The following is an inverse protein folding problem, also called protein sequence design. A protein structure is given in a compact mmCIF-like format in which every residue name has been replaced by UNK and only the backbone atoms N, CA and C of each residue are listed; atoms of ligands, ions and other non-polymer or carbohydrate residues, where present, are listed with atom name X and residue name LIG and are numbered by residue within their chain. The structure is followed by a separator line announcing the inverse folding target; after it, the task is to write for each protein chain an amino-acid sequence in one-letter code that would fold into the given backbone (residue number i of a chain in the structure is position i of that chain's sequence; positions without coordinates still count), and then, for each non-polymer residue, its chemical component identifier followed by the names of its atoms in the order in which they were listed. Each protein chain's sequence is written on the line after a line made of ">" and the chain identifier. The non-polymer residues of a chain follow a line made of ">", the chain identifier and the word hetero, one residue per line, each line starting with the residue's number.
data_IF_565241609983
#
_entry.id   IF_565241609983
#
_cell.length_a   1.000
_cell.length_b   1.000
_cell.length_c   1.000
_cell.angle_alpha   90.00
_cell.angle_beta   90.00
_cell.angle_gamma   90.00
#
_symmetry.space_group_name_H-M   'P 1'
#
loop_
_entity.id
_entity.type
_entity.pdbx_description
1 polymer ?
#
# COMPACT_ATOMS: atom_id res chain seq x y z
N UNK A 1 -22.87 -9.61 -15.70
CA UNK A 1 -21.48 -8.27 -16.08
C UNK A 1 -20.99 -8.09 -14.58
N UNK A 2 -22.03 -7.87 -13.71
CA UNK A 2 -21.16 -7.96 -12.14
C UNK A 2 -20.09 -8.39 -11.32
N UNK A 3 -19.92 -9.85 -11.68
CA UNK A 3 -18.86 -10.89 -11.33
C UNK A 3 -17.84 -10.51 -12.13
N UNK A 4 -17.39 -10.79 -13.15
CA UNK A 4 -16.20 -10.18 -14.26
C UNK A 4 -15.55 -8.60 -13.42
N UNK A 5 -16.58 -8.10 -13.18
CA UNK A 5 -15.99 -6.22 -12.37
C UNK A 5 -15.66 -6.33 -11.29
N UNK A 6 -16.38 -6.93 -9.78
CA UNK A 6 -15.89 -7.65 -8.90
C UNK A 6 -14.31 -8.35 -9.21
N UNK A 7 -14.18 -8.97 -9.63
CA UNK A 7 -13.04 -9.92 -9.87
C UNK A 7 -11.64 -9.22 -10.30
N UNK A 8 -12.18 -8.16 -11.21
CA UNK A 8 -11.28 -7.05 -12.26
C UNK A 8 -10.85 -6.31 -10.83
N UNK A 9 -11.85 -5.70 -9.96
CA UNK A 9 -11.25 -4.86 -8.65
C UNK A 9 -10.46 -5.47 -7.76
N UNK A 10 -10.64 -6.68 -7.33
CA UNK A 10 -10.04 -7.63 -6.45
C UNK A 10 -8.65 -7.72 -7.06
N UNK A 11 -8.49 -8.25 -8.28
CA UNK A 11 -7.11 -8.40 -8.40
C UNK A 11 -6.40 -7.39 -8.84
N UNK A 12 -6.97 -6.07 -8.92
CA UNK A 12 -6.30 -4.56 -8.88
C UNK A 12 -6.01 -4.65 -7.84
N UNK A 13 -6.51 -4.46 -6.54
CA UNK A 13 -5.90 -4.36 -5.07
C UNK A 13 -4.89 -5.15 -4.85
N UNK A 14 -4.60 -6.44 -5.32
CA UNK A 14 -3.80 -7.82 -4.99
C UNK A 14 -2.50 -7.13 -5.93
N UNK A 15 -2.70 -6.47 -6.90
CA UNK A 15 -1.29 -6.07 -8.00
C UNK A 15 -0.86 -4.68 -6.99
N UNK A 16 -1.77 -4.07 -6.28
CA UNK A 16 -1.26 -3.40 -5.32
C UNK A 16 -0.47 -4.07 -4.30
N UNK A 17 -0.58 -4.78 -3.63
CA UNK A 17 -0.27 -5.45 -2.92
C UNK A 17 0.97 -6.19 -3.03
N UNK A 18 1.30 -6.40 -3.91
CA UNK A 18 2.39 -7.43 -4.64
C UNK A 18 3.26 -6.22 -4.64
N UNK A 19 3.10 -5.27 -4.97
CA UNK A 19 3.86 -3.90 -5.53
C UNK A 19 4.47 -3.19 -4.23
N UNK A 20 2.99 -3.25 -3.20
CA UNK A 20 4.06 -2.62 -1.81
C UNK A 20 4.67 -3.79 -1.35
N UNK A 21 4.73 -4.95 -1.16
CA UNK A 21 5.37 -6.29 -0.89
C UNK A 21 6.74 -5.90 -1.53
N UNK A 22 6.78 -5.70 -2.52
CA UNK A 22 8.25 -5.66 -3.46
C UNK A 22 9.13 -4.04 -2.63
N UNK A 23 8.27 -2.99 -2.86
CA UNK A 23 9.29 -1.76 -2.02
C UNK A 23 8.99 -1.70 -0.68
N UNK A 24 8.58 -2.78 -0.14
CA UNK A 24 8.92 -2.87 1.10
C UNK A 24 9.93 -3.51 1.22
N UNK A 25 10.60 -4.95 0.95
CA UNK A 25 11.28 -5.34 0.28
C UNK A 25 12.55 -4.75 0.58
N UNK A 26 12.11 -4.06 -0.95
CA UNK A 26 12.96 -2.86 -1.11
C UNK A 26 14.34 -2.02 -0.14
N UNK A 27 13.37 -1.14 0.79
CA UNK A 27 13.18 -0.50 1.74
C UNK A 27 13.76 -0.98 3.00
N UNK A 28 13.66 -2.09 3.11
CA UNK A 28 14.36 -2.95 4.33
C UNK A 28 15.90 -3.01 4.26
N UNK A 29 16.48 -3.04 2.03
CA UNK A 29 17.79 -2.90 2.58
C UNK A 29 18.75 -1.76 3.30
N UNK A 30 17.57 -1.17 3.27
CA UNK A 30 18.11 0.46 3.87
C UNK A 30 18.01 1.12 5.14
N UNK A 31 17.15 0.18 5.82
CA UNK A 31 16.84 -0.15 7.22
C UNK A 31 18.03 -0.40 8.00
N UNK A 32 18.20 0.08 8.78
CA UNK A 32 19.95 0.12 10.03
C UNK A 32 19.13 -1.22 10.62
N UNK A 33 19.97 -2.18 10.79
CA UNK A 33 19.52 -3.59 12.04
C UNK A 33 19.46 -4.59 11.43
N UNK A 34 19.27 -4.78 10.32
CA UNK A 34 18.30 -5.75 9.09
C UNK A 34 19.16 -6.58 8.78
N UNK A 35 20.51 -6.31 8.45
CA UNK A 35 21.00 -6.39 7.37
C UNK A 35 21.85 -8.03 7.01
N UNK A 36 21.47 -9.09 8.19
CA UNK A 36 21.27 -10.37 7.62
C UNK A 36 19.54 -11.15 6.99
N UNK A 37 18.75 -10.93 7.11
CA UNK A 37 17.36 -11.05 7.09
C UNK A 37 17.35 -10.53 5.71
N UNK A 38 17.64 -8.96 5.39
CA UNK A 38 17.41 -8.71 3.99
C UNK A 38 17.73 -9.23 2.68
N UNK A 39 18.91 -10.15 3.09
CA UNK A 39 19.19 -11.25 2.08
C UNK A 39 18.18 -12.22 1.93
N UNK A 40 17.68 -12.97 2.67
CA UNK A 40 16.47 -14.01 2.28
C UNK A 40 15.01 -12.93 2.21
N UNK A 41 15.17 -11.63 2.53
CA UNK A 41 13.89 -10.71 1.80
C UNK A 41 13.69 -10.89 0.15
N UNK A 42 15.06 -10.34 -0.45
CA UNK A 42 15.39 -10.16 -1.73
C UNK A 42 14.96 -11.52 -2.21
N UNK A 43 15.17 -12.31 -1.83
CA UNK A 43 14.50 -13.77 -2.34
C UNK A 43 13.03 -14.03 -2.78
N UNK A 44 12.39 -12.89 -2.19
CA UNK A 44 10.85 -13.08 -1.93
C UNK A 44 10.56 -12.35 -3.13
N UNK A 45 11.11 -11.48 -3.03
CA UNK A 45 10.60 -10.43 -4.76
C UNK A 45 10.16 -11.76 -6.11
N UNK A 46 11.45 -12.22 -6.75
CA UNK A 46 11.47 -12.96 -7.52
C UNK A 46 10.12 -14.03 -7.76
N UNK A 47 9.84 -14.49 -6.25
CA UNK A 47 8.48 -15.72 -5.62
C UNK A 47 7.37 -15.00 -5.55
N UNK A 48 7.55 -13.73 -5.06
CA UNK A 48 5.55 -12.90 -5.45
C UNK A 48 5.61 -12.14 -6.31
N UNK A 49 6.59 -12.35 -7.83
CA UNK A 49 6.28 -12.05 -8.82
C UNK A 49 6.00 -12.80 -9.82
N UNK A 50 6.59 -14.00 -9.57
CA UNK A 50 5.86 -15.08 -10.25
C UNK A 50 4.95 -15.91 -9.96
N UNK A 51 4.27 -15.95 -7.95
CA UNK A 51 3.52 -15.99 -7.63
C UNK A 51 1.93 -15.25 -8.46
N UNK A 52 2.37 -14.02 -8.46
CA UNK A 52 0.99 -13.40 -9.24
C UNK A 52 1.06 -13.70 -10.46
N UNK A 53 2.06 -13.63 -11.14
CA UNK A 53 1.95 -13.78 -12.97
C UNK A 53 1.39 -15.26 -13.36
N UNK A 54 1.60 -16.12 -12.12
CA UNK A 54 1.04 -17.91 -12.31
C UNK A 54 -0.74 -17.54 -12.26
N UNK A 55 -0.90 -17.15 -10.90
CA UNK A 55 -2.23 -16.65 -10.70
C UNK A 55 -3.26 -15.76 -11.51
N UNK A 56 -2.72 -14.96 -11.95
CA UNK A 56 -3.34 -13.75 -13.12
C UNK A 56 -3.47 -14.95 -14.67
N UNK A 57 -2.40 -15.75 -15.03
CA UNK A 57 -2.34 -16.10 -16.28
C UNK A 57 -3.61 -17.64 -16.01
N UNK A 58 -3.54 -18.07 -14.49
CA UNK A 58 -4.47 -19.26 -14.51
C UNK A 58 -6.11 -18.90 -14.57
N UNK A 59 -6.23 -17.80 -13.46
CA UNK A 59 -7.42 -17.28 -13.12
C UNK A 59 -8.66 -16.41 -14.11
N UNK A 60 -7.39 -15.58 -14.89
CA UNK A 60 -7.91 -14.82 -15.07
C UNK A 60 -7.24 -14.09 -16.63
N UNK A 61 -6.74 -15.28 -17.50
CA UNK A 61 -5.79 -15.06 -19.14
C UNK A 61 -6.51 -13.43 -19.52
N UNK A 62 -7.64 -13.17 -19.70
CA UNK A 62 -8.12 -12.25 -20.48
C UNK A 62 -7.87 -10.70 -19.65
N UNK A 63 -7.15 -10.46 -18.96
CA UNK A 63 -6.46 -9.42 -18.16
C UNK A 63 -5.06 -9.42 -18.08
N UNK A 64 -4.72 -10.51 -18.92
CA UNK A 64 -2.95 -10.74 -19.43
C UNK A 64 -2.60 -9.30 -19.80
N UNK A 65 -3.00 -8.67 -21.18
CA UNK A 65 -2.70 -7.72 -21.66
C UNK A 65 -2.78 -6.25 -20.96
N UNK A 66 -3.81 -6.46 -19.78
CA UNK A 66 -3.71 -4.77 -18.47
C UNK A 66 -2.63 -5.46 -17.65
N UNK A 67 -2.76 -6.77 -17.43
CA UNK A 67 -1.27 -6.61 -16.00
C UNK A 67 -0.04 -5.88 -16.21
N UNK A 68 0.65 -5.70 -17.11
CA UNK A 68 1.97 -4.48 -17.55
C UNK A 68 1.48 -3.35 -17.18
N UNK A 69 0.06 -2.96 -17.68
CA UNK A 69 -0.04 -1.73 -17.61
C UNK A 69 -0.70 -1.29 -16.21
N UNK A 70 -1.27 -1.77 -15.35
CA UNK A 70 -1.93 -1.94 -13.87
C UNK A 70 -0.88 -2.38 -12.98
N UNK A 71 -0.19 -3.16 -13.46
CA UNK A 71 1.14 -2.92 -12.64
C UNK A 71 2.33 -2.18 -12.47
N UNK A 72 2.94 -1.18 -13.82
CA UNK A 72 2.78 -0.30 -13.64
C UNK A 72 2.43 1.17 -13.13
N UNK A 73 1.14 1.35 -12.88
CA UNK A 73 0.81 2.10 -12.86
C UNK A 73 0.47 1.69 -10.96
N UNK A 74 0.45 0.73 -10.58
CA UNK A 74 0.63 0.67 -9.03
C UNK A 74 1.72 1.01 -8.49
N UNK A 75 2.81 0.66 -9.19
CA UNK A 75 3.92 0.89 -8.95
C UNK A 75 4.07 2.57 -8.92
N UNK A 76 3.57 3.27 -9.45
CA UNK A 76 3.75 5.03 -9.59
C UNK A 76 2.84 4.78 -8.64
N UNK A 77 1.62 4.80 -7.99
CA UNK A 77 0.64 5.07 -6.92
C UNK A 77 1.53 5.12 -5.83
N UNK A 78 2.44 3.64 -5.67
CA UNK A 78 2.66 3.32 -4.13
C UNK A 78 4.26 4.09 -4.25
N UNK A 79 4.90 5.02 -4.91
CA UNK A 79 5.78 6.18 -5.23
C UNK A 79 5.27 6.77 -4.32
N UNK A 80 4.03 7.47 -4.98
CA UNK A 80 3.36 8.95 -4.57
C UNK A 80 3.12 8.39 -3.69
N UNK A 81 2.31 7.10 -3.07
CA UNK A 81 2.50 6.92 -1.27
C UNK A 81 3.44 6.99 -0.63
N UNK A 82 4.66 6.69 -1.01
CA UNK A 82 5.83 6.80 0.24
C UNK A 82 6.19 8.30 0.07
N UNK A 83 6.11 8.77 -1.01
CA UNK A 83 6.50 10.25 -1.40
C UNK A 83 5.40 11.31 -0.31
N UNK A 84 4.29 10.72 -0.43
CA UNK A 84 3.72 11.66 0.64
C UNK A 84 3.54 11.70 2.05
N UNK A 85 4.14 9.64 2.31
CA UNK A 85 4.66 9.59 3.59
C UNK A 85 5.99 10.52 3.99
N UNK A 86 6.79 10.39 3.15
CA UNK A 86 7.96 11.42 3.09
C UNK A 86 8.10 12.81 3.73
N UNK A 87 6.67 13.67 2.59
CA UNK A 87 6.76 14.97 3.05
C UNK A 87 5.79 15.19 4.90
N UNK A 88 5.11 14.34 4.89
CA UNK A 88 4.52 14.06 6.01
C UNK A 88 5.77 14.05 7.56
N UNK A 89 6.52 12.85 7.63
CA UNK A 89 7.79 12.59 8.28
C UNK A 89 8.73 14.11 8.35
N UNK A 90 9.02 14.89 6.95
CA UNK A 90 9.68 16.01 6.94
C UNK A 90 9.13 17.08 7.79
N UNK A 91 7.45 17.20 7.88
CA UNK A 91 6.97 17.99 8.40
C UNK A 91 7.14 18.02 10.25
N UNK A 92 6.88 16.71 10.00
CA UNK A 92 7.28 16.02 11.56
C UNK A 92 8.40 16.54 12.23
N UNK A 93 9.36 16.77 11.37
CA UNK A 93 10.78 16.77 12.09
C UNK A 93 11.63 15.86 12.78
N UNK A 94 11.03 14.76 12.47
CA UNK A 94 11.18 13.56 13.51
C UNK A 94 12.72 13.08 13.38
N UNK A 95 13.76 12.70 14.50
CA UNK A 95 14.99 13.06 15.22
C UNK A 95 15.20 11.00 15.18
N UNK A 96 15.81 10.49 13.98
CA UNK A 96 15.86 9.43 13.92
C UNK A 96 16.24 8.94 12.17
N UNK A 97 15.94 7.41 11.95
CA UNK A 97 15.84 7.02 10.69
C UNK A 97 14.44 6.80 9.75
N UNK A 98 14.70 7.81 9.11
CA UNK A 98 13.26 7.98 8.15
C UNK A 98 13.39 6.30 7.24
N UNK A 99 14.15 5.88 7.12
CA UNK A 99 13.59 4.40 6.43
C UNK A 99 12.88 3.89 6.79
N UNK A 100 13.18 3.75 8.72
CA UNK A 100 12.49 2.55 9.35
C UNK A 100 11.10 3.25 9.35
N UNK A 101 10.63 4.54 9.68
CA UNK A 101 9.44 4.76 9.40
C UNK A 101 8.46 4.57 7.97
N UNK A 102 9.22 4.74 6.87
CA UNK A 102 8.71 4.31 5.69
C UNK A 102 8.58 3.01 5.80
N UNK A 103 9.17 2.13 5.97
CA UNK A 103 9.11 0.40 5.96
C UNK A 103 7.61 0.12 6.74
N UNK A 104 7.97 0.61 7.96
CA UNK A 104 6.51 0.61 9.36
C UNK A 104 5.62 1.23 8.26
N UNK A 105 5.34 1.94 7.59
CA UNK A 105 4.10 2.55 6.72
C UNK A 105 4.03 1.61 5.59
N UNK A 106 4.78 1.37 4.66
CA UNK A 106 4.87 0.22 3.69
C UNK A 106 3.88 -1.01 4.00
N UNK A 107 4.26 -1.40 5.38
CA UNK A 107 3.50 -2.78 5.90
C UNK A 107 2.35 -2.37 6.19
N UNK A 108 1.96 -1.65 7.24
CA UNK A 108 1.26 -0.64 7.28
C UNK A 108 0.02 -0.54 6.25
N UNK A 109 0.41 -0.20 5.54
CA UNK A 109 -0.77 0.13 3.97
C UNK A 109 -1.15 -1.27 3.44
N UNK A 110 0.00 -2.31 3.16
CA UNK A 110 -0.15 -3.78 3.05
C UNK A 110 -1.20 -4.19 3.87
N UNK A 111 -1.57 -4.15 5.44
CA UNK A 111 -2.45 -4.67 5.92
C UNK A 111 -3.74 -4.26 5.90
N UNK A 112 -3.66 -2.89 5.53
CA UNK A 112 -5.25 -2.04 5.64
C UNK A 112 -5.86 -2.27 4.05
N UNK A 113 -4.82 -2.50 3.07
CA UNK A 113 -5.64 -2.93 1.74
C UNK A 113 -6.22 -4.50 2.31
N UNK A 114 -5.84 -5.27 3.01
CA UNK A 114 -6.39 -6.62 3.41
C UNK A 114 -7.93 -6.15 3.60
N UNK A 115 -9.15 -7.15 3.57
CA UNK A 115 -10.51 -6.79 4.40
C UNK A 115 -10.93 -7.70 5.55
N UNK A 116 -9.57 -7.22 6.71
CA UNK A 116 -9.44 -8.04 7.64
C UNK A 116 -10.32 -7.00 8.79
N UNK A 117 -10.75 -5.96 8.12
CA UNK A 117 -10.92 -4.79 9.24
C UNK A 117 -12.03 -3.87 8.24
N UNK A 118 -12.68 -3.45 8.99
CA UNK A 118 -13.96 -2.77 7.92
C UNK A 118 -13.38 -1.20 7.85
N UNK A 119 -13.21 -0.87 6.71
CA UNK A 119 -12.01 0.19 6.15
C UNK A 119 -10.69 0.41 6.65
N UNK A 120 -9.85 -0.11 7.21
CA UNK A 120 -8.61 -0.40 7.82
C UNK A 120 -8.53 0.55 9.08
N UNK A 121 -9.52 0.99 9.49
CA UNK A 121 -9.47 1.78 10.84
C UNK A 121 -9.01 0.52 11.54
N UNK A 122 -8.05 1.44 13.06
CA UNK A 122 -8.01 0.71 13.42
C UNK A 122 -6.96 -0.63 13.32
N UNK A 123 -6.61 -0.95 12.15
CA UNK A 123 -5.58 -2.45 11.96
C UNK A 123 -4.44 -1.13 11.78
N UNK A 124 -4.53 -0.06 10.89
CA UNK A 124 -3.12 0.89 10.34
C UNK A 124 -2.45 1.13 12.00
N UNK A 125 -3.18 1.62 12.43
CA UNK A 125 -2.55 2.12 13.80
C UNK A 125 -2.02 1.11 15.11
N UNK A 126 -2.90 -0.27 14.84
CA UNK A 126 -2.06 -1.31 15.69
C UNK A 126 -0.60 -1.71 15.00
N UNK A 127 -0.80 -2.21 13.39
CA UNK A 127 0.27 -2.15 12.95
C UNK A 127 2.08 -1.35 12.94
N UNK A 128 1.30 -0.04 13.32
CA UNK A 128 2.13 1.33 13.43
C UNK A 128 2.69 1.04 14.54
N UNK A 129 1.89 0.78 15.84
CA UNK A 129 2.34 0.34 17.22
C UNK A 129 3.50 -0.55 17.18
N UNK A 130 3.10 -1.77 16.77
CA UNK A 130 3.93 -2.97 16.87
C UNK A 130 5.31 -2.75 15.98
N UNK A 131 5.44 -1.97 14.95
CA UNK A 131 6.26 -2.04 13.79
C UNK A 131 6.78 -0.79 14.41
N UNK A 132 6.97 -0.02 15.46
CA UNK A 132 7.51 1.15 15.92
C UNK A 132 8.17 0.32 17.23
N UNK A 133 7.62 -0.52 17.66
CA UNK A 133 8.24 -1.36 18.84
C UNK A 133 9.21 -2.29 18.36
N UNK A 134 8.98 -2.97 17.28
CA UNK A 134 9.86 -4.08 16.46
C UNK A 134 10.92 -3.42 15.73
N UNK A 135 11.29 -1.57 15.92
CA UNK A 135 12.04 -1.06 14.96
C UNK A 135 12.61 0.08 16.57
N UNK A 136 12.42 0.09 17.17
CA UNK A 136 12.64 0.95 18.33
C UNK A 136 12.43 2.45 18.18
N UNK A 137 11.47 2.48 17.15
CA UNK A 137 11.12 3.63 16.54
C UNK A 137 10.35 4.91 17.95
N UNK A 138 10.05 5.98 17.65
CA UNK A 138 9.41 6.64 18.55
C UNK A 138 7.35 6.40 17.78
N UNK A 139 6.47 5.45 18.97
CA UNK A 139 5.34 5.50 18.78
C UNK A 139 4.93 6.45 18.73
N UNK A 140 4.88 7.70 19.12
CA UNK A 140 3.92 8.67 18.45
C UNK A 140 3.77 9.39 17.65
N UNK A 141 5.51 9.49 16.89
CA UNK A 141 5.48 9.91 15.60
C UNK A 141 4.74 8.93 14.60
N UNK A 142 5.12 7.51 14.92
CA UNK A 142 4.64 6.52 14.21
C UNK A 142 3.33 6.37 14.05
N UNK A 143 2.22 6.55 14.98
CA UNK A 143 1.29 6.68 15.04
C UNK A 143 0.12 8.15 14.31
N UNK A 144 1.23 9.44 14.52
CA UNK A 144 0.94 10.60 14.07
C UNK A 144 0.98 10.48 12.51
N UNK A 145 2.22 9.62 12.07
CA UNK A 145 2.21 9.86 10.37
C UNK A 145 0.98 8.92 10.01
N UNK A 146 0.28 7.77 10.58
CA UNK A 146 -0.63 6.62 10.14
C UNK A 146 -1.56 8.03 10.24
N UNK A 147 -2.00 8.81 11.29
CA UNK A 147 -2.99 9.41 11.00
C UNK A 147 -3.26 10.38 10.29
N UNK A 148 -2.64 11.18 9.96
CA UNK A 148 -1.78 12.34 9.03
C UNK A 148 -2.46 11.48 7.79
N UNK A 149 -1.72 10.76 7.28
CA UNK A 149 -2.11 9.90 5.90
C UNK A 149 -3.34 9.58 6.07
N UNK A 150 -3.97 9.20 6.90
CA UNK A 150 -5.55 8.87 6.56
C UNK A 150 -6.34 9.86 6.51
N UNK A 151 -6.36 11.11 7.35
CA UNK A 151 -6.49 11.98 7.35
C UNK A 151 -6.85 12.79 5.70
N UNK A 152 -5.56 13.16 5.14
CA UNK A 152 -5.48 13.57 3.86
C UNK A 152 -6.30 12.96 2.77
N UNK A 153 -5.91 11.60 3.29
CA UNK A 153 -6.04 10.41 2.13
C UNK A 153 -7.95 10.63 2.11
N UNK A 154 -8.54 10.90 3.27
CA UNK A 154 -10.09 11.08 3.51
C UNK A 154 -10.35 12.02 3.16
N UNK A 155 -9.94 13.22 3.08
CA UNK A 155 -10.11 14.56 2.84
C UNK A 155 -10.00 14.94 1.04
N UNK A 156 -9.06 14.22 0.59
CA UNK A 156 -8.61 13.61 -1.01
C UNK A 156 -10.23 13.46 -1.18
N UNK A 157 -10.37 11.91 -1.00
CA UNK A 157 -11.50 11.26 -0.89
C UNK A 157 -12.43 11.74 -0.74
N UNK A 158 -13.23 12.68 0.04
CA UNK A 158 -14.35 13.20 0.04
C UNK A 158 -14.57 14.25 -1.30
N UNK A 159 -13.59 14.85 -2.02
CA UNK A 159 -13.78 15.52 -3.23
C UNK A 159 -15.34 14.48 -4.37
N UNK A 160 -14.45 13.54 -4.17
CA UNK A 160 -14.62 11.91 -5.37
C UNK A 160 -16.07 12.32 -4.88
N UNK A 161 -17.12 12.40 -4.00
CA UNK A 161 -18.50 12.69 -4.12
C UNK A 161 -19.21 13.47 -5.04
N UNK A 162 -18.39 14.84 -5.19
CA UNK A 162 -19.04 15.62 -6.09
C UNK A 162 -19.00 14.79 -7.90
N UNK A 163 -18.18 13.88 -7.69
CA UNK A 163 -18.18 12.95 -9.06
C UNK A 163 -19.18 11.90 -8.85
N UNK A 164 -19.37 11.28 -7.78
CA UNK A 164 -20.39 10.18 -7.58
C UNK A 164 -21.78 10.34 -7.75
N UNK A 165 -22.15 11.97 -7.16
CA UNK A 165 -23.06 12.13 -7.38
C UNK A 165 -23.34 12.73 -8.30
N UNK A 166 -22.80 13.52 -9.39
CA UNK A 166 -23.18 14.29 -10.70
C UNK A 166 -23.51 12.86 -12.16
N UNK A 167 -22.61 12.17 -11.73
CA UNK A 167 -23.02 11.16 -12.75
C UNK A 167 -24.04 9.95 -12.99
N UNK A 168 -25.01 10.22 -11.90
CA UNK A 168 -26.29 9.32 -11.57
C UNK A 168 -27.53 9.93 -12.11
N UNK A 169 -27.21 10.97 -13.10
CA UNK A 169 -28.10 11.73 -13.53
C UNK A 169 -28.09 11.88 -15.26
N UNK A 170 -27.34 10.65 -15.99
CA UNK A 170 -27.50 10.28 -17.10
C UNK A 170 -27.61 9.20 -17.66
N UNK A 171 -28.08 8.08 -16.82
CA UNK A 171 -28.87 6.79 -17.59
C UNK A 171 -30.00 6.08 -17.66
N UNK A 172 -30.41 7.48 -17.49
CA UNK A 172 -31.86 7.64 -17.78
C UNK A 172 -32.59 8.08 -19.16
N UNK A 173 -32.01 8.36 -20.41
CA UNK A 173 -32.41 8.77 -21.74
C UNK A 173 -32.04 7.70 -22.79
#
# INVERSE_FOLDING_TARGET
>A
STRKIFWAVMMDRIIGVVALFCMAVVLSCFVPGMGKYVWYLILLIPLAISLSYIAFRRFFPYLLRVFRISNLLSLAVQLLQLLSALLILLSLKVPGSLEGYLFVFLISSMVAVLPLTIGGIGSREFTFMLGAQWLGLDLNLSIALSLLFYLITAFTSFWGIIYSMGTGLKLEE
#
